data_IF_708227309432
#
_entry.id   IF_708227309432
#
_cell.length_a   1.000
_cell.length_b   1.000
_cell.length_c   1.000
_cell.angle_alpha   90.00
_cell.angle_beta   90.00
_cell.angle_gamma   90.00
#
_symmetry.space_group_name_H-M   'P 1'
#
loop_
_entity.id
_entity.type
_entity.pdbx_description
1 polymer ?
#
# COMPACT_ATOMS: atom_id res chain seq x y z
N UNK A 1 20.24 14.76 -7.68
CA UNK A 1 19.16 15.21 -7.63
C UNK A 1 18.06 14.32 -7.50
N UNK A 2 16.95 14.11 -6.90
CA UNK A 2 15.93 13.23 -6.95
C UNK A 2 15.43 13.51 -8.25
N UNK A 3 15.17 12.86 -9.53
CA UNK A 3 14.45 13.61 -10.79
C UNK A 3 13.07 13.41 -10.71
N UNK A 4 12.61 14.41 -10.91
CA UNK A 4 11.01 15.22 -11.11
C UNK A 4 10.26 13.62 -12.24
N UNK A 5 9.67 13.01 -10.93
CA UNK A 5 9.02 11.98 -11.67
C UNK A 5 7.43 12.54 -12.03
N UNK A 6 7.34 12.95 -13.82
CA UNK A 6 6.00 13.21 -14.07
C UNK A 6 5.34 12.17 -14.49
N UNK A 7 4.01 11.56 -14.02
CA UNK A 7 3.28 10.36 -13.92
C UNK A 7 2.44 10.50 -15.60
N UNK A 8 2.69 9.11 -16.05
CA UNK A 8 1.15 9.30 -17.21
C UNK A 8 0.09 9.29 -17.07
N UNK A 9 -0.61 10.10 -18.22
CA UNK A 9 -2.23 10.26 -17.81
C UNK A 9 -2.41 9.21 -17.25
N UNK A 10 -2.71 8.29 -17.38
CA UNK A 10 -3.24 6.46 -17.68
C UNK A 10 -2.75 6.10 -15.88
N UNK A 11 -1.72 6.11 -15.19
CA UNK A 11 -0.74 6.09 -13.81
C UNK A 11 -1.54 6.98 -13.12
N UNK A 12 -1.80 8.63 -13.34
CA UNK A 12 -2.55 9.80 -12.82
C UNK A 12 -3.81 8.91 -12.37
N UNK A 13 -4.73 8.90 -13.34
CA UNK A 13 -5.84 8.82 -13.35
C UNK A 13 -6.43 7.57 -12.40
N UNK A 14 -5.61 6.42 -12.68
CA UNK A 14 -5.83 5.14 -11.88
C UNK A 14 -5.41 5.09 -10.44
N UNK A 15 -4.39 6.18 -9.89
CA UNK A 15 -4.09 6.11 -8.81
C UNK A 15 -4.95 7.25 -8.13
N UNK A 16 -5.76 8.22 -8.89
CA UNK A 16 -6.70 8.58 -8.49
C UNK A 16 -8.27 7.89 -7.89
N UNK A 17 -8.54 6.90 -8.94
CA UNK A 17 -9.33 6.06 -8.83
C UNK A 17 -8.97 4.78 -7.42
N UNK A 18 -7.40 4.73 -7.25
CA UNK A 18 -7.21 3.93 -5.87
C UNK A 18 -7.68 5.37 -4.71
N UNK A 19 -7.20 5.86 -4.60
CA UNK A 19 -7.57 7.00 -3.50
C UNK A 19 -9.14 7.14 -3.01
N UNK A 20 -10.61 7.32 -4.38
CA UNK A 20 -11.24 7.26 -4.22
C UNK A 20 -11.73 5.98 -3.66
N UNK A 21 -11.42 4.79 -4.02
CA UNK A 21 -12.08 3.59 -3.18
C UNK A 21 -11.13 3.65 -2.34
N UNK A 22 -10.05 4.38 -1.49
CA UNK A 22 -9.55 3.97 -0.07
C UNK A 22 -10.55 4.68 0.80
N UNK A 23 -10.88 6.01 0.34
CA UNK A 23 -11.85 7.30 0.83
C UNK A 23 -13.32 6.00 1.90
N UNK A 24 -13.74 5.69 0.22
CA UNK A 24 -15.01 4.90 0.11
C UNK A 24 -14.91 4.05 1.42
N UNK A 25 -13.67 3.45 1.76
CA UNK A 25 -13.33 2.21 2.69
C UNK A 25 -12.37 3.24 3.97
N UNK A 26 -13.08 4.81 4.34
CA UNK A 26 -11.95 5.04 5.31
C UNK A 26 -12.51 4.47 6.71
N UNK A 27 -14.01 4.17 6.70
CA UNK A 27 -14.59 3.86 7.89
C UNK A 27 -14.22 2.74 8.32
N UNK A 28 -13.01 2.15 7.88
CA UNK A 28 -12.45 0.70 8.29
C UNK A 28 -11.24 0.84 9.71
N UNK A 29 -10.83 2.20 9.20
CA UNK A 29 -10.12 2.50 10.21
C UNK A 29 -8.19 2.34 9.42
N UNK A 30 -8.10 2.18 8.58
CA UNK A 30 -7.21 2.14 7.74
C UNK A 30 -6.15 0.89 7.87
N UNK A 31 -4.88 0.74 7.99
CA UNK A 31 -4.26 -0.70 7.61
C UNK A 31 -2.59 -0.44 8.14
N UNK A 32 -2.55 0.54 9.26
CA UNK A 32 -1.57 0.49 9.66
C UNK A 32 -1.08 -0.25 10.67
N UNK A 33 -1.97 -1.21 11.38
CA UNK A 33 -2.02 -2.40 12.06
C UNK A 33 -2.10 -3.47 11.52
N UNK A 34 -2.48 -3.72 10.54
CA UNK A 34 -2.11 -5.08 9.34
C UNK A 34 -0.56 -5.76 9.74
N UNK A 35 -1.20 -7.15 9.57
CA UNK A 35 0.00 -8.04 9.59
C UNK A 35 0.21 -7.96 7.79
N UNK A 36 1.00 -8.38 7.45
CA UNK A 36 1.45 -8.58 5.60
C UNK A 36 0.73 -10.12 5.37
N UNK A 37 0.47 -10.89 6.36
CA UNK A 37 0.01 -11.96 5.80
C UNK A 37 -0.74 -12.11 5.54
N UNK A 38 -2.08 -11.78 6.30
CA UNK A 38 -3.72 -10.49 6.36
C UNK A 38 -3.63 -9.83 5.09
N UNK A 39 -2.90 -8.97 4.55
CA UNK A 39 -3.08 -8.04 3.73
C UNK A 39 -2.49 -8.77 1.86
N UNK A 40 -1.78 -10.04 2.27
CA UNK A 40 -1.65 -10.90 1.10
C UNK A 40 -2.55 -11.64 0.75
N UNK A 41 -3.50 -12.53 1.96
CA UNK A 41 -4.91 -12.86 1.90
C UNK A 41 -5.56 -11.85 0.95
N UNK A 42 -6.32 -10.89 1.13
CA UNK A 42 -6.90 -9.98 1.20
C UNK A 42 -6.52 -10.16 -0.55
N UNK A 43 -5.51 -9.85 -0.71
CA UNK A 43 -4.78 -9.45 -2.42
C UNK A 43 -5.29 -10.49 -3.07
N UNK A 44 -5.00 -12.22 -2.17
CA UNK A 44 -5.59 -13.01 -2.94
C UNK A 44 -7.30 -13.20 -3.35
N UNK A 45 -8.06 -12.57 -2.54
CA UNK A 45 -9.34 -11.81 -2.37
C UNK A 45 -9.94 -11.44 -3.29
N UNK A 46 -9.19 -10.17 -3.65
CA UNK A 46 -9.28 -9.08 -4.77
C UNK A 46 -9.21 -9.32 -6.14
N UNK A 47 -7.79 -10.18 -6.59
CA UNK A 47 -7.50 -10.86 -7.40
C UNK A 47 -8.39 -12.24 -7.74
N UNK A 48 -8.75 -12.85 -7.32
CA UNK A 48 -10.29 -13.70 -7.27
C UNK A 48 -11.38 -13.29 -7.93
N UNK A 49 -11.99 -12.02 -7.29
CA UNK A 49 -12.98 -11.12 -7.73
C UNK A 49 -12.81 -10.20 -8.97
N UNK A 50 -11.29 -10.13 -9.26
CA UNK A 50 -10.79 -9.49 -10.63
C UNK A 50 -11.11 -10.34 -11.90
N UNK A 51 -10.58 -11.80 -11.53
CA UNK A 51 -10.74 -12.78 -11.72
C UNK A 51 -12.23 -13.03 -12.92
N UNK A 52 -13.14 -12.94 -11.96
CA UNK A 52 -14.70 -13.17 -11.97
C UNK A 52 -15.50 -12.07 -12.74
N UNK A 53 -14.69 -10.86 -12.26
CA UNK A 53 -15.32 -9.57 -13.30
C UNK A 53 -14.91 -9.58 -14.36
N UNK A 54 -13.78 -10.41 -14.84
CA UNK A 54 -13.23 -10.30 -15.98
C UNK A 54 -14.04 -11.42 -17.03
N UNK A 55 -14.10 -12.68 -16.68
CA UNK A 55 -15.37 -13.49 -16.89
C UNK A 55 -16.52 -13.38 -17.74
N UNK A 56 -16.98 -12.05 -16.32
CA UNK A 56 -18.60 -11.78 -16.39
C UNK A 56 -18.40 -10.73 -17.05
N UNK A 57 -17.82 -9.98 -17.45
CA UNK A 57 -17.56 -8.64 -17.75
C UNK A 57 -18.33 -7.57 -16.99
N UNK A 58 -18.25 -7.89 -15.61
CA UNK A 58 -18.75 -6.64 -14.85
C UNK A 58 -17.69 -6.23 -13.89
N UNK A 59 -17.55 -4.76 -13.57
CA UNK A 59 -16.94 -4.32 -12.43
C UNK A 59 -15.46 -4.53 -12.36
N UNK A 60 -14.71 -4.64 -13.61
CA UNK A 60 -13.00 -4.97 -13.59
C UNK A 60 -12.55 -3.90 -13.10
N UNK A 61 -12.89 -2.94 -13.52
CA UNK A 61 -12.06 -1.53 -13.11
C UNK A 61 -11.94 -1.40 -11.61
N UNK A 62 -13.23 -1.37 -10.93
CA UNK A 62 -13.04 -1.41 -9.49
C UNK A 62 -12.15 -2.40 -8.90
N UNK A 63 -12.52 -3.66 -9.04
CA UNK A 63 -11.52 -4.81 -9.21
C UNK A 63 -10.02 -4.76 -9.30
N UNK A 64 -9.93 -4.61 -10.16
CA UNK A 64 -8.22 -3.88 -10.59
C UNK A 64 -7.47 -3.08 -9.42
N UNK A 65 -8.09 -2.15 -9.33
CA UNK A 65 -8.51 -0.61 -8.24
C UNK A 65 -8.14 -1.66 -7.13
N UNK A 66 -8.70 -2.33 -6.47
CA UNK A 66 -8.77 -2.75 -4.96
C UNK A 66 -7.61 -3.91 -5.34
N UNK A 67 -6.81 -4.36 -5.93
CA UNK A 67 -5.28 -5.49 -6.08
C UNK A 67 -5.02 -4.83 -6.03
N UNK A 68 -4.35 -3.22 -6.57
CA UNK A 68 -3.32 -2.27 -6.83
C UNK A 68 -3.55 -1.90 -5.29
N UNK A 69 -4.60 -1.18 -4.44
CA UNK A 69 -4.71 -0.91 -2.94
C UNK A 69 -3.80 -1.93 -2.44
N UNK A 70 -4.57 -2.99 -2.30
CA UNK A 70 -3.71 -3.89 -1.46
C UNK A 70 -2.05 -4.51 -1.67
N UNK A 71 -1.87 -4.38 -2.63
CA UNK A 71 -0.17 -4.22 -3.11
C UNK A 71 0.39 -3.23 -2.60
N UNK A 72 -0.23 -2.02 -2.79
CA UNK A 72 0.39 -0.72 -2.36
C UNK A 72 0.41 -0.63 -0.68
N UNK A 73 -0.61 -1.47 -0.10
CA UNK A 73 -0.62 -1.70 1.35
C UNK A 73 0.53 -1.88 2.06
N UNK A 74 0.77 -3.54 1.26
CA UNK A 74 2.01 -4.13 1.71
C UNK A 74 2.99 -3.44 1.25
N UNK A 75 3.31 -2.87 0.47
CA UNK A 75 4.44 -2.12 0.18
C UNK A 75 4.55 -1.19 1.19
N UNK A 76 3.67 -0.19 1.61
CA UNK A 76 4.00 0.82 2.19
C UNK A 76 4.63 0.17 4.02
N UNK A 77 3.73 -1.22 4.48
CA UNK A 77 4.08 -1.72 5.47
C UNK A 77 5.83 -2.11 5.75
N UNK A 78 5.69 -2.80 4.72
CA UNK A 78 7.80 -2.67 4.48
C UNK A 78 8.44 -1.53 4.30
N UNK A 79 7.98 -0.45 4.21
CA UNK A 79 8.60 1.17 4.04
C UNK A 79 8.36 1.33 5.52
N UNK A 80 7.53 1.38 5.97
CA UNK A 80 7.57 1.66 7.80
C UNK A 80 8.21 1.04 8.57
N UNK A 81 8.04 -0.23 8.36
CA UNK A 81 8.63 -1.53 9.42
C UNK A 81 10.60 -0.99 9.17
N UNK A 82 11.02 -0.53 8.17
CA UNK A 82 12.52 -0.54 7.93
C UNK A 82 12.68 1.26 8.46
N UNK A 83 11.21 2.45 8.18
CA UNK A 83 11.70 3.68 9.04
C UNK A 83 11.67 2.93 10.47
N UNK A 84 10.96 2.18 11.20
CA UNK A 84 10.78 2.22 12.10
C UNK A 84 11.98 1.81 13.08
N UNK A 85 12.96 0.79 12.03
CA UNK A 85 13.82 0.01 12.75
C UNK A 85 15.29 0.91 12.43
N UNK A 86 15.41 1.76 11.21
CA UNK A 86 16.65 2.63 11.51
C UNK A 86 16.25 4.27 12.83
N UNK A 87 15.03 4.18 12.83
CA UNK A 87 14.97 5.35 13.83
C UNK A 87 15.18 4.54 15.05
N UNK A 88 15.10 3.40 15.43
CA UNK A 88 15.45 2.48 16.64
C UNK A 88 16.83 2.53 16.57
N UNK A 89 17.79 1.93 15.50
CA UNK A 89 19.15 2.13 15.67
C UNK A 89 19.90 3.12 15.73
N UNK A 90 19.00 4.41 15.07
CA UNK A 90 19.72 6.34 15.28
C UNK A 90 19.64 6.09 16.64
N UNK A 91 18.61 5.96 17.19
CA UNK A 91 18.13 6.55 19.02
C UNK A 91 19.65 5.50 19.67
N UNK A 92 19.65 4.05 19.15
CA UNK A 92 20.60 3.34 19.81
C UNK A 92 22.48 4.14 19.95
N UNK A 93 22.59 3.97 18.87
CA UNK A 93 23.78 4.77 18.36
C UNK A 93 23.91 6.62 19.36
N UNK A 94 23.19 6.94 19.22
CA UNK A 94 23.19 8.39 20.33
C UNK A 94 23.62 8.22 21.64
N UNK A 95 22.98 7.00 22.25
CA UNK A 95 22.93 6.90 23.20
C UNK A 95 24.48 6.18 23.82
N UNK A 96 24.87 5.45 22.61
CA UNK A 96 26.30 4.77 23.16
C UNK A 96 27.60 5.95 23.02
N UNK A 97 27.69 7.03 22.16
CA UNK A 97 27.87 7.83 22.07
C UNK A 97 28.13 8.82 23.41
N UNK A 98 27.71 8.81 24.44
CA UNK A 98 27.49 9.53 25.79
C UNK A 98 28.35 9.10 26.91
N UNK A 99 29.07 7.89 26.37
CA UNK A 99 29.68 7.36 27.46
C UNK A 99 31.45 7.27 27.17
N UNK A 100 31.57 8.81 26.88
CA UNK A 100 32.99 8.84 26.77
C UNK A 100 33.53 9.91 27.76
#
# INVERSE_FOLDING_TARGET
MKEEIKLRPEVQWFAEQMELKLRENDHKGGWSDENLEHLLWRLGEEYAELRTAIELETDIMREAVDVANFAMMIADRVIERRRRSEAHSRKHHRKMGYFE
#
